data_IF_014785305702
#
_entry.id   IF_014785305702
#
_cell.length_a   1.000
_cell.length_b   1.000
_cell.length_c   1.000
_cell.angle_alpha   90.00
_cell.angle_beta   90.00
_cell.angle_gamma   90.00
#
_symmetry.space_group_name_H-M   'P 1'
#
loop_
_entity.id
_entity.type
_entity.pdbx_description
1 polymer ?
#
# COMPACT_ATOMS: atom_id res chain seq x y z
N UNK A 1 84.78 -11.67 21.45
CA UNK A 1 84.68 -13.01 20.56
C UNK A 1 83.56 -14.12 21.49
N UNK A 2 82.09 -14.13 20.50
CA UNK A 2 81.49 -13.97 19.58
C UNK A 2 79.95 -13.49 19.96
N UNK A 3 79.53 -12.36 19.70
CA UNK A 3 78.37 -12.39 18.98
C UNK A 3 76.67 -12.16 19.98
N UNK A 4 76.91 -10.91 19.72
CA UNK A 4 74.78 -10.59 19.53
C UNK A 4 74.21 -10.63 18.77
N UNK A 5 72.69 -11.08 18.09
CA UNK A 5 71.52 -10.05 18.75
C UNK A 5 70.30 -10.59 19.00
N UNK A 6 69.38 -10.04 19.58
CA UNK A 6 68.10 -9.47 19.05
C UNK A 6 66.77 -10.01 19.10
N UNK A 7 65.83 -9.16 19.63
CA UNK A 7 64.56 -9.30 20.24
C UNK A 7 63.65 -9.04 19.10
N UNK A 8 62.50 -9.46 19.20
CA UNK A 8 61.50 -10.37 18.17
C UNK A 8 60.16 -10.50 19.29
N UNK A 9 59.53 -9.82 20.22
CA UNK A 9 58.20 -9.03 19.31
C UNK A 9 57.17 -9.93 18.57
N UNK A 10 56.21 -9.83 19.79
CA UNK A 10 54.88 -9.91 19.21
C UNK A 10 53.64 -11.66 18.89
N UNK A 11 53.28 -11.91 19.82
CA UNK A 11 52.20 -12.86 19.66
C UNK A 11 50.84 -12.43 18.72
N UNK A 12 50.30 -12.29 18.14
CA UNK A 12 49.36 -12.24 16.95
C UNK A 12 48.87 -13.63 16.26
N UNK A 13 47.68 -14.76 16.77
CA UNK A 13 46.76 -15.18 16.61
C UNK A 13 45.88 -14.94 15.28
N UNK A 14 45.70 -16.37 15.16
CA UNK A 14 44.76 -16.47 14.35
C UNK A 14 44.44 -16.18 12.93
N UNK A 15 44.63 -16.71 11.63
CA UNK A 15 44.59 -16.82 10.29
C UNK A 15 43.17 -17.75 10.13
N UNK A 16 41.96 -17.31 10.63
CA UNK A 16 41.41 -18.14 10.01
C UNK A 16 41.09 -18.24 8.60
N UNK A 17 41.10 -19.16 7.81
CA UNK A 17 40.81 -19.22 6.26
C UNK A 17 39.64 -19.87 6.22
N UNK A 18 38.77 -18.82 5.68
CA UNK A 18 37.36 -19.63 5.45
C UNK A 18 37.15 -19.44 3.84
N UNK A 19 36.90 -20.41 2.96
CA UNK A 19 36.80 -20.87 1.52
C UNK A 19 35.55 -19.78 0.99
N UNK A 20 35.39 -19.39 0.15
CA UNK A 20 35.03 -18.50 -1.13
C UNK A 20 32.98 -18.87 -0.60
N UNK A 21 32.57 -17.63 -0.09
CA UNK A 21 31.31 -17.04 -0.33
C UNK A 21 30.72 -17.29 -1.65
N UNK A 22 29.97 -17.04 -2.13
CA UNK A 22 29.57 -17.04 -3.34
C UNK A 22 29.26 -15.71 -3.77
N UNK A 23 29.23 -14.64 -4.57
CA UNK A 23 28.46 -13.66 -5.04
C UNK A 23 26.91 -13.64 -4.70
N UNK A 24 25.92 -13.67 -3.80
CA UNK A 24 25.02 -14.21 -3.70
C UNK A 24 24.04 -12.31 -4.58
N UNK A 25 23.64 -12.43 -5.42
CA UNK A 25 22.97 -10.97 -5.37
C UNK A 25 22.69 -10.28 -4.57
N UNK A 26 23.60 -9.09 -4.73
CA UNK A 26 23.19 -7.03 -3.69
C UNK A 26 22.22 -6.85 -3.69
N UNK A 27 21.04 -8.10 -2.18
CA UNK A 27 19.85 -7.80 -2.23
C UNK A 27 19.67 -6.50 -1.10
N UNK A 28 19.50 -5.71 -2.47
CA UNK A 28 19.79 -4.01 -1.89
C UNK A 28 19.04 -3.99 -0.48
N UNK A 29 20.25 -3.83 0.54
CA UNK A 29 19.83 -3.41 2.24
C UNK A 29 18.95 -2.55 1.59
N UNK A 30 17.38 -2.88 1.86
CA UNK A 30 16.26 -1.51 2.16
C UNK A 30 16.90 -0.58 3.17
N UNK A 31 16.73 0.49 3.01
CA UNK A 31 17.28 1.40 4.12
C UNK A 31 17.26 0.75 5.41
N UNK A 32 18.46 0.95 6.10
CA UNK A 32 18.64 0.22 7.54
C UNK A 32 17.84 0.68 8.40
N UNK A 33 16.86 1.81 8.32
CA UNK A 33 15.93 2.16 8.95
C UNK A 33 14.69 1.70 8.75
N UNK A 34 14.12 1.28 7.22
CA UNK A 34 12.71 1.10 7.31
C UNK A 34 12.41 -0.27 7.39
N UNK A 35 13.30 -1.15 7.00
CA UNK A 35 13.22 -2.68 6.98
C UNK A 35 13.48 -3.05 8.55
N UNK A 36 14.28 -2.37 9.47
CA UNK A 36 14.48 -2.71 10.82
C UNK A 36 13.33 -1.97 11.36
N UNK A 37 12.70 -1.20 11.02
CA UNK A 37 11.14 -0.71 12.07
C UNK A 37 10.52 -1.45 11.56
N UNK A 38 9.90 -2.01 9.88
CA UNK A 38 8.94 -3.06 9.98
C UNK A 38 9.14 -4.41 10.78
N UNK A 39 10.69 -4.57 11.03
CA UNK A 39 11.07 -5.96 11.76
C UNK A 39 10.82 -5.88 13.00
N UNK A 40 10.92 -4.73 13.89
CA UNK A 40 10.91 -4.50 15.04
C UNK A 40 9.02 -4.46 15.16
N UNK A 41 8.58 -3.99 14.80
CA UNK A 41 7.14 -3.56 14.92
C UNK A 41 6.36 -4.71 14.48
N UNK A 42 6.32 -6.02 14.10
CA UNK A 42 5.69 -6.74 13.57
C UNK A 42 5.91 -7.90 14.66
N UNK A 43 7.12 -7.69 15.69
CA UNK A 43 7.23 -8.61 16.81
C UNK A 43 6.52 -7.29 18.22
N UNK A 44 5.95 -6.47 17.58
CA UNK A 44 5.43 -5.88 18.71
C UNK A 44 3.63 -6.93 19.15
N UNK A 45 3.48 -7.13 20.59
CA UNK A 45 2.21 -7.32 21.19
C UNK A 45 1.00 -7.11 20.07
N UNK A 46 -0.25 -7.76 19.54
CA UNK A 46 -1.15 -6.59 18.73
C UNK A 46 -0.98 -6.46 17.26
N UNK A 47 0.15 -6.37 17.27
CA UNK A 47 0.47 -5.94 15.35
C UNK A 47 0.11 -7.33 14.82
N UNK A 48 -0.35 -7.24 13.47
CA UNK A 48 -0.62 -8.63 12.78
C UNK A 48 0.36 -8.22 11.02
N UNK A 49 0.82 -9.12 10.96
CA UNK A 49 1.47 -8.92 9.43
C UNK A 49 0.67 -9.61 8.39
N UNK A 50 0.32 -8.97 7.34
CA UNK A 50 -0.34 -9.80 5.90
C UNK A 50 1.03 -10.46 5.33
N UNK A 51 0.92 -10.95 4.38
CA UNK A 51 1.66 -11.61 3.44
C UNK A 51 2.12 -10.64 2.14
N UNK A 52 1.33 -9.34 1.96
CA UNK A 52 2.14 -8.40 1.30
C UNK A 52 2.73 -7.37 1.96
N UNK A 53 3.37 -7.60 2.98
CA UNK A 53 3.63 -6.76 3.98
C UNK A 53 3.48 -5.40 5.22
N UNK A 54 1.77 -5.32 4.51
CA UNK A 54 1.23 -4.66 5.34
C UNK A 54 1.09 -5.05 7.36
N UNK A 55 1.06 -4.26 8.02
CA UNK A 55 1.27 -4.97 9.19
C UNK A 55 0.01 -3.90 9.94
N UNK A 56 -0.83 -4.13 10.85
CA UNK A 56 -1.37 -3.35 11.52
C UNK A 56 -2.51 -4.07 12.63
N UNK A 57 -2.77 -2.82 13.54
CA UNK A 57 -2.96 -2.92 14.78
C UNK A 57 -4.46 -2.70 15.12
N UNK A 58 -5.18 -3.83 15.91
CA UNK A 58 -6.86 -3.30 16.01
C UNK A 58 -6.76 -2.34 17.17
N UNK A 59 -7.13 -0.75 17.27
CA UNK A 59 -7.55 -0.28 18.21
C UNK A 59 -8.83 -0.18 19.03
N UNK A 60 -9.59 -0.48 17.91
CA UNK A 60 -10.91 -0.74 18.09
C UNK A 60 -11.57 -1.54 17.20
N UNK A 61 -12.41 -3.09 17.21
CA UNK A 61 -13.63 -3.33 16.24
C UNK A 61 -14.75 -2.94 16.07
N UNK A 62 -14.89 -2.89 14.33
CA UNK A 62 -15.83 -2.57 14.24
C UNK A 62 -16.89 -3.68 13.90
N UNK A 63 -17.73 -3.65 14.04
CA UNK A 63 -19.21 -4.69 14.11
C UNK A 63 -20.08 -4.11 12.55
N UNK A 64 -19.90 -3.25 11.76
CA UNK A 64 -20.99 -3.03 10.88
C UNK A 64 -20.22 -3.68 9.35
N UNK A 65 -20.75 -3.30 8.56
CA UNK A 65 -20.49 -3.71 7.01
C UNK A 65 -18.84 -3.59 6.64
N UNK A 66 -18.81 -4.42 5.65
CA UNK A 66 -16.98 -4.31 4.91
C UNK A 66 -17.80 -3.75 3.81
N UNK A 67 -16.36 -2.38 3.23
CA UNK A 67 -16.35 -2.05 2.26
C UNK A 67 -16.15 -2.70 0.81
N UNK A 68 -17.41 -2.57 -0.19
CA UNK A 68 -16.59 -3.19 -1.17
C UNK A 68 -15.51 -2.00 -1.94
N UNK A 69 -15.04 -2.30 -3.00
CA UNK A 69 -13.96 -1.76 -3.66
C UNK A 69 -14.26 -0.50 -4.09
N UNK A 70 -15.30 -0.02 -4.56
CA UNK A 70 -15.89 1.29 -5.47
C UNK A 70 -16.91 1.78 -4.23
N UNK A 71 -16.99 1.54 -2.91
CA UNK A 71 -17.77 1.89 -1.97
C UNK A 71 -16.97 3.18 -1.44
N UNK A 72 -18.03 4.65 -1.28
CA UNK A 72 -17.68 5.52 -0.75
C UNK A 72 -17.47 5.38 0.84
N UNK A 73 -16.23 5.67 1.40
CA UNK A 73 -16.43 5.58 2.97
C UNK A 73 -15.89 6.85 3.70
N UNK A 74 -16.55 7.14 4.81
CA UNK A 74 -16.27 8.38 5.71
C UNK A 74 -15.34 7.67 6.57
N UNK A 75 -14.35 8.40 6.78
CA UNK A 75 -13.43 7.77 7.61
C UNK A 75 -12.40 9.14 8.45
N UNK A 76 -12.14 9.46 9.24
CA UNK A 76 -11.25 9.58 10.42
C UNK A 76 -9.65 8.90 10.11
N UNK A 77 -8.64 9.91 9.83
CA UNK A 77 -7.50 9.62 9.75
C UNK A 77 -6.46 10.59 10.22
N UNK A 78 -5.17 9.87 10.78
CA UNK A 78 -3.79 10.93 10.84
C UNK A 78 -2.80 9.94 10.29
N UNK A 79 -2.36 10.96 9.66
CA UNK A 79 -1.03 10.20 8.54
C UNK A 79 0.61 10.62 9.45
N UNK A 80 1.31 9.79 9.80
CA UNK A 80 2.46 10.35 10.29
C UNK A 80 4.04 9.17 9.75
N UNK A 81 4.62 9.60 9.42
CA UNK A 81 6.49 9.58 9.14
C UNK A 81 6.29 8.37 10.89
N UNK A 82 7.62 7.56 10.35
CA UNK A 82 8.32 7.04 11.09
C UNK A 82 9.23 7.78 12.42
N UNK A 83 9.48 8.80 11.76
CA UNK A 83 9.98 10.53 12.42
C UNK A 83 9.07 11.21 13.95
N UNK A 84 7.77 10.87 13.53
CA UNK A 84 6.72 11.29 14.49
C UNK A 84 6.06 12.63 13.37
N UNK A 85 6.83 13.01 12.46
CA UNK A 85 6.19 14.63 11.22
C UNK A 85 4.86 13.88 11.11
N UNK A 86 3.94 14.63 11.31
CA UNK A 86 2.08 14.33 10.46
C UNK A 86 2.29 15.14 9.07
N UNK A 87 2.39 14.04 8.57
CA UNK A 87 1.92 14.77 6.93
C UNK A 87 0.57 14.97 6.20
N UNK A 88 -0.25 14.14 6.94
CA UNK A 88 -1.56 14.64 6.45
C UNK A 88 -2.88 14.09 7.84
N UNK A 89 -3.88 14.82 8.49
CA UNK A 89 -4.68 14.57 9.08
C UNK A 89 -5.97 14.95 8.65
N UNK A 90 -7.25 14.46 8.74
CA UNK A 90 -8.50 15.15 8.71
C UNK A 90 -8.90 15.56 9.78
N UNK A 91 -8.56 14.88 11.11
CA UNK A 91 -8.23 16.04 12.47
C UNK A 91 -8.05 17.35 12.50
N UNK A 92 -6.69 17.73 11.90
CA UNK A 92 -6.60 18.98 11.75
C UNK A 92 -7.37 19.55 11.07
N UNK A 93 -7.67 19.37 9.96
CA UNK A 93 -9.34 19.66 9.11
C UNK A 93 -10.12 19.87 9.10
N UNK A 94 -10.54 19.83 10.66
CA UNK A 94 -11.92 19.44 11.19
C UNK A 94 -12.84 18.84 10.91
N UNK A 95 -12.71 18.04 9.64
CA UNK A 95 -14.43 16.99 9.19
C UNK A 95 -13.00 15.79 8.65
N UNK A 96 -14.25 14.78 8.66
CA UNK A 96 -13.91 13.41 7.94
C UNK A 96 -13.83 13.68 6.59
N UNK A 97 -12.84 12.79 6.00
CA UNK A 97 -13.21 12.38 4.73
C UNK A 97 -13.43 11.20 3.93
N UNK A 98 -13.88 11.56 2.59
CA UNK A 98 -14.54 10.33 2.28
C UNK A 98 -13.04 9.47 1.66
N UNK A 99 -13.38 8.51 1.28
CA UNK A 99 -12.48 7.98 0.45
C UNK A 99 -13.11 6.84 -0.15
N UNK A 100 -13.00 5.65 -1.47
CA UNK A 100 -12.67 4.53 -1.64
C UNK A 100 -12.02 3.89 -1.61
N UNK A 101 -12.04 2.40 -1.39
CA UNK A 101 -10.75 1.34 -1.60
C UNK A 101 -9.68 1.23 -2.92
N UNK A 102 -10.65 1.99 -4.32
CA UNK A 102 -10.10 2.04 -5.28
C UNK A 102 -9.44 3.44 -6.08
N UNK A 103 -9.39 4.27 -4.61
CA UNK A 103 -8.82 5.91 -5.05
C UNK A 103 -7.34 5.73 -4.06
N UNK A 104 -7.73 5.03 -3.10
CA UNK A 104 -6.23 5.14 -2.33
C UNK A 104 -5.02 4.51 -2.39
N UNK A 105 -3.59 4.46 -1.39
CA UNK A 105 -3.12 3.72 -1.34
C UNK A 105 -3.21 2.05 -1.16
N UNK A 106 -2.30 1.28 -2.22
CA UNK A 106 -2.65 0.01 -2.00
C UNK A 106 -2.76 -0.75 -0.54
N UNK A 107 -1.96 -0.32 0.45
CA UNK A 107 -1.99 -0.50 1.61
C UNK A 107 -3.29 -0.11 2.47
N UNK A 108 -3.92 0.88 1.85
CA UNK A 108 -5.24 0.96 2.41
C UNK A 108 -6.46 0.23 1.69
N UNK A 109 -6.03 0.40 0.38
CA UNK A 109 -7.45 -0.56 -0.56
C UNK A 109 -7.27 -2.24 0.66
N UNK A 110 -6.20 -2.87 1.39
CA UNK A 110 -6.16 -4.00 1.36
C UNK A 110 -6.44 -3.63 3.00
N UNK A 111 -6.34 -3.06 3.63
CA UNK A 111 -6.61 -2.89 5.13
C UNK A 111 -8.15 -2.68 5.08
N UNK A 112 -8.83 -1.35 4.41
CA UNK A 112 -10.21 -1.57 4.24
C UNK A 112 -11.48 -2.47 3.70
N UNK A 113 -10.65 -3.46 2.84
CA UNK A 113 -11.07 -4.71 2.51
C UNK A 113 -11.22 -5.24 3.91
N UNK A 114 -10.54 -5.28 4.61
CA UNK A 114 -10.83 -6.35 6.22
C UNK A 114 -11.15 -5.66 7.46
N UNK A 115 -11.20 -4.16 7.27
CA UNK A 115 -11.62 -3.70 8.63
C UNK A 115 -13.34 -3.35 7.78
N UNK A 116 -14.22 -3.10 9.31
CA UNK A 116 -15.33 -3.01 9.08
C UNK A 116 -16.18 -1.59 9.49
N UNK A 117 -17.14 -1.45 9.40
CA UNK A 117 -17.65 -0.28 9.71
C UNK A 117 -17.65 0.29 11.44
N UNK A 118 -17.21 1.30 12.06
CA UNK A 118 -16.96 1.63 13.11
C UNK A 118 -15.07 1.37 14.02
N UNK A 119 -14.74 0.47 12.87
CA UNK A 119 -13.09 -0.07 13.63
C UNK A 119 -12.25 1.20 13.54
N UNK A 120 -11.43 0.74 14.16
CA UNK A 120 -10.09 1.98 14.47
C UNK A 120 -8.79 1.04 14.26
N UNK A 121 -8.09 0.94 13.31
CA UNK A 121 -7.08 0.48 13.51
C UNK A 121 -5.58 1.06 13.18
N UNK A 122 -4.43 1.18 13.59
CA UNK A 122 -3.51 1.52 13.63
C UNK A 122 -2.68 0.49 12.63
N UNK A 123 -1.85 1.49 11.20
CA UNK A 123 -1.71 0.55 9.99
C UNK A 123 0.13 1.31 9.81
N UNK A 124 0.63 0.43 9.61
CA UNK A 124 2.07 0.17 9.34
C UNK A 124 2.15 -0.35 7.93
N UNK A 125 2.36 0.99 7.18
CA UNK A 125 2.47 0.99 5.50
C UNK A 125 3.67 0.69 4.80
N UNK A 126 4.59 -0.37 4.48
CA UNK A 126 5.90 -0.32 3.56
C UNK A 126 6.17 0.63 2.41
N UNK A 127 6.59 0.81 1.66
CA UNK A 127 7.24 1.89 0.97
C UNK A 127 6.50 1.23 0.01
N UNK A 128 6.55 -0.18 -0.84
CA UNK A 128 6.05 -0.42 -1.85
C UNK A 128 4.61 -0.70 -2.20
N UNK A 129 3.89 -0.72 -0.78
CA UNK A 129 2.19 -0.41 -0.75
C UNK A 129 1.64 0.94 -0.46
N UNK A 130 2.52 2.22 -0.61
CA UNK A 130 2.63 3.28 -0.28
C UNK A 130 3.01 4.25 -1.72
N UNK A 131 3.93 5.29 -1.56
CA UNK A 131 4.60 5.90 -2.41
C UNK A 131 5.37 5.52 -3.42
N UNK A 132 6.71 4.32 -2.73
CA UNK A 132 7.27 3.97 -3.38
C UNK A 132 8.57 4.78 -3.28
N UNK A 133 9.25 4.23 -4.37
CA UNK A 133 10.74 4.82 -4.47
C UNK A 133 10.90 6.60 -4.82
N UNK A 134 9.19 6.84 -5.05
CA UNK A 134 8.96 8.11 -5.86
C UNK A 134 9.08 8.85 -4.67
N UNK A 135 8.09 8.20 -3.48
CA UNK A 135 7.53 9.94 -2.87
C UNK A 135 6.53 10.61 -3.23
N UNK A 136 6.40 11.56 -2.41
CA UNK A 136 5.31 12.46 -2.96
C UNK A 136 5.13 13.78 -2.12
N UNK A 137 5.40 15.20 -2.08
CA UNK A 137 5.31 15.93 -1.35
C UNK A 137 6.12 16.24 -0.32
N UNK A 138 5.50 16.22 0.89
CA UNK A 138 6.40 15.87 2.29
C UNK A 138 6.86 14.78 2.54
N UNK A 139 6.48 13.14 1.67
CA UNK A 139 6.77 12.10 1.91
C UNK A 139 7.92 12.31 1.14
N UNK A 140 8.88 10.83 1.90
CA UNK A 140 10.49 10.75 1.18
C UNK A 140 10.37 9.71 0.45
N UNK A 141 11.30 9.55 -0.74
CA UNK A 141 11.53 8.20 -1.11
C UNK A 141 11.63 7.18 0.11
N UNK A 142 10.92 5.99 -0.20
CA UNK A 142 11.01 5.14 0.40
C UNK A 142 10.61 4.73 1.91
N UNK A 143 10.11 5.81 2.33
CA UNK A 143 9.27 6.07 3.65
C UNK A 143 8.17 4.78 3.81
N UNK A 144 8.54 4.88 5.29
CA UNK A 144 7.16 3.96 5.87
C UNK A 144 6.22 4.86 6.42
N UNK A 145 5.16 4.62 6.55
CA UNK A 145 3.90 5.38 6.26
C UNK A 145 3.10 4.82 8.05
N UNK A 146 2.86 5.45 8.80
CA UNK A 146 2.02 5.03 10.13
C UNK A 146 0.63 5.51 10.24
N UNK A 147 -0.56 5.23 9.84
CA UNK A 147 -2.03 6.11 9.61
C UNK A 147 -2.46 5.15 10.66
N UNK A 148 -3.27 6.09 11.28
CA UNK A 148 -4.57 5.47 12.45
C UNK A 148 -5.85 5.91 11.49
N UNK A 149 -6.40 4.68 11.26
CA UNK A 149 -7.63 4.68 10.50
C UNK A 149 -8.84 4.30 11.41
N UNK A 150 -9.82 5.54 11.58
CA UNK A 150 -11.52 5.26 12.07
C UNK A 150 -12.07 5.26 10.74
N UNK A 151 -13.09 3.94 10.50
CA UNK A 151 -13.71 4.18 9.42
C UNK A 151 -15.06 4.52 9.97
N UNK A 152 -15.48 5.31 9.54
CA UNK A 152 -16.87 6.06 10.42
C UNK A 152 -18.36 5.26 9.82
N UNK A 153 -18.62 5.53 8.37
CA UNK A 153 -19.50 5.18 8.11
C UNK A 153 -19.21 4.53 6.72
N UNK A 154 -19.55 3.48 6.34
CA UNK A 154 -19.45 2.80 4.72
C UNK A 154 -20.80 3.43 3.92
N UNK A 155 -20.66 3.80 2.84
CA UNK A 155 -22.17 4.48 2.20
C UNK A 155 -22.36 2.99 1.43
N UNK A 156 -23.64 3.39 0.75
CA UNK A 156 -24.30 2.31 -0.08
C UNK A 156 -23.44 2.47 -1.68
N UNK A 157 -23.47 0.76 -1.64
CA UNK A 157 -22.58 0.30 -2.68
C UNK A 157 -23.08 1.09 -3.86
N UNK A 158 -22.36 1.58 -4.84
CA UNK A 158 -22.47 2.48 -5.68
C UNK A 158 -23.50 1.07 -6.70
N UNK A 159 -24.60 1.35 -7.07
CA UNK A 159 -25.08 0.45 -7.98
C UNK A 159 -24.45 -0.26 -9.62
N UNK A 160 -24.06 -0.92 -9.64
CA UNK A 160 -22.75 -1.36 -10.93
C UNK A 160 -24.03 -1.10 -11.64
N UNK A 161 -23.27 -0.39 -12.87
CA UNK A 161 -23.79 -0.10 -14.17
C UNK A 161 -24.74 -1.36 -15.01
N UNK A 162 -25.65 -1.27 -14.56
CA UNK A 162 -26.63 -2.82 -15.54
C UNK A 162 -26.34 -2.68 -16.43
N UNK A 163 -25.90 -4.26 -16.85
CA UNK A 163 -25.61 -4.55 -17.84
C UNK A 163 -26.97 -4.47 -19.10
N UNK A 164 -28.13 -4.17 -18.38
CA UNK A 164 -29.18 -3.73 -19.76
C UNK A 164 -29.08 -2.62 -20.13
N UNK A 165 -28.77 -1.29 -19.68
CA UNK A 165 -27.98 -0.01 -20.47
C UNK A 165 -27.41 -0.42 -21.66
N UNK A 166 -26.07 -1.22 -21.44
CA UNK A 166 -25.16 -1.17 -23.01
C UNK A 166 -26.07 -2.41 -24.02
N UNK A 167 -26.79 -2.83 -23.95
CA UNK A 167 -28.02 -3.69 -24.83
C UNK A 167 -28.93 -3.21 -25.49
N UNK A 168 -29.42 -1.84 -24.86
CA UNK A 168 -30.43 -1.16 -25.48
C UNK A 168 -29.57 -0.23 -26.03
N UNK A 169 -28.56 0.49 -26.04
CA UNK A 169 -27.81 1.49 -26.80
C UNK A 169 -27.21 1.00 -28.08
N UNK A 170 -26.89 -0.35 -27.98
CA UNK A 170 -25.92 -0.83 -28.94
C UNK A 170 -27.48 -1.55 -30.24
N UNK A 171 -28.97 -1.80 -29.38
CA UNK A 171 -30.12 -1.97 -29.98
C UNK A 171 -30.32 -0.74 -30.82
N UNK A 172 -30.15 0.45 -30.29
CA UNK A 172 -30.84 1.66 -31.21
C UNK A 172 -30.11 2.17 -32.08
N UNK A 173 -28.37 1.63 -31.87
CA UNK A 173 -27.64 1.98 -32.55
C UNK A 173 -27.57 0.98 -34.46
N UNK A 174 -28.53 -0.30 -33.90
CA UNK A 174 -28.27 -1.18 -35.11
C UNK A 174 -29.58 -0.80 -35.64
N UNK A 175 -31.15 -0.16 -34.69
CA UNK A 175 -31.73 0.37 -35.45
C UNK A 175 -31.84 1.61 -36.08
N UNK A 176 -30.93 2.07 -36.02
CA UNK A 176 -30.38 4.09 -36.54
C UNK A 176 -29.69 2.95 -38.09
N UNK A 177 -28.60 2.39 -38.05
CA UNK A 177 -28.01 2.07 -38.71
C UNK A 177 -28.72 1.55 -39.87
N UNK A 178 -29.54 0.09 -39.70
CA UNK A 178 -30.93 -0.39 -40.55
C UNK A 178 -31.82 0.80 -40.79
N UNK A 179 -32.47 1.28 -40.54
CA UNK A 179 -33.38 2.05 -41.16
C UNK A 179 -32.35 3.77 -41.85
N UNK A 180 -30.95 3.95 -41.53
CA UNK A 180 -30.46 4.49 -42.90
C UNK A 180 -29.89 3.93 -43.59
N UNK A 181 -29.46 2.37 -43.46
CA UNK A 181 -29.52 1.44 -44.73
C UNK A 181 -30.86 1.50 -45.99
N UNK A 182 -32.06 1.13 -44.73
CA UNK A 182 -33.23 1.25 -45.86
C UNK A 182 -33.76 2.43 -46.57
N UNK A 183 -33.21 4.17 -46.10
CA UNK A 183 -33.46 5.16 -46.55
C UNK A 183 -32.47 5.49 -47.80
N UNK A 184 -31.08 5.24 -47.82
CA UNK A 184 -30.62 5.44 -48.81
C UNK A 184 -30.32 4.29 -50.32
N UNK A 185 -31.17 3.59 -50.12
CA UNK A 185 -31.35 2.46 -50.93
C UNK A 185 -30.39 1.62 -52.14
N UNK A 186 -29.84 1.45 -51.06
CA UNK A 186 -28.58 -0.30 -50.84
C UNK A 186 -28.29 -0.67 -52.05
N UNK A 187 -27.81 1.19 -53.28
CA UNK A 187 -27.11 0.16 -54.41
C UNK A 187 -25.72 -0.16 -53.89
N UNK A 188 -26.05 -1.58 -54.37
CA UNK A 188 -23.96 -2.23 -54.78
C UNK A 188 -23.50 -1.79 -55.98
N UNK A 189 -22.80 -0.89 -55.60
CA UNK A 189 -22.54 -1.08 -57.21
C UNK A 189 -21.06 -2.25 -56.88
N UNK A 190 -21.03 -2.78 -57.67
CA UNK A 190 -20.27 -3.86 -57.73
C UNK A 190 -19.26 -3.36 -58.71
#
# INVERSE_FOLDING_TARGET
>A
LVGMPLHGLLRRVAGCASPALRPFPRMLCASSGTAAYLARNATRAGVTSLPSGLQYEILREGDGPRPALSTACECHYSGTLVDGTEFDSSYARGAPATFAPDQVIKGWTEAMQLMQEGAHWKLTVPPHLGYGARGTGAIPANAVLIFELELLKVGAPRPAPSPLLLATALSFLALASYAAFLLTGGRVEL
#
